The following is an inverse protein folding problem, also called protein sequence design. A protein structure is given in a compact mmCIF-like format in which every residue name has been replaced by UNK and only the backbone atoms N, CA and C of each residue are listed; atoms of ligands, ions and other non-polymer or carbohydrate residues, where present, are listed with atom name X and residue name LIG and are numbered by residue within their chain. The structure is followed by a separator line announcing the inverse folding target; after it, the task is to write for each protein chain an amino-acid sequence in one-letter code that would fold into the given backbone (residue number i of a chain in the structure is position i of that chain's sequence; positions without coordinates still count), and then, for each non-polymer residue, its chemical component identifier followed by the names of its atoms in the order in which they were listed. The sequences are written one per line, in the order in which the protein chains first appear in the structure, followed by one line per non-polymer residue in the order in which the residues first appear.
data_IF_177453739615
#
_entry.id   IF_177453739615
#
_cell.length_a   1.000
_cell.length_b   1.000
_cell.length_c   1.000
_cell.angle_alpha   90.00
_cell.angle_beta   90.00
_cell.angle_gamma   90.00
#
_symmetry.space_group_name_H-M   'P 1'
#
loop_
_entity.id
_entity.type
_entity.pdbx_description
1 polymer ?
#
# COMPACT_ATOMS: atom_id res chain seq x y z
N UNK A 1 -13.43 2.48 -5.17
CA UNK A 1 -14.25 1.99 -4.30
C UNK A 1 -13.99 0.33 -4.03
N UNK A 2 -13.40 0.37 -2.79
CA UNK A 2 -13.40 -0.81 -1.84
C UNK A 2 -12.99 -0.11 -0.48
N UNK A 3 -12.86 -1.10 0.68
CA UNK A 3 -12.73 -1.02 1.81
C UNK A 3 -11.41 0.21 2.22
N UNK A 4 -11.53 1.02 2.38
CA UNK A 4 -10.86 2.38 2.15
C UNK A 4 -10.77 2.30 3.89
N UNK A 5 -9.57 2.02 4.25
CA UNK A 5 -8.79 2.15 5.69
C UNK A 5 -8.80 4.04 6.33
N UNK A 6 -7.91 4.09 5.56
CA UNK A 6 -7.02 5.93 6.06
C UNK A 6 -6.93 5.90 4.61
N UNK A 7 -6.85 8.20 3.92
CA UNK A 7 -5.78 8.38 2.81
C UNK A 7 -5.44 9.06 3.44
N UNK A 8 -4.02 8.92 3.06
CA UNK A 8 -3.14 9.80 3.36
C UNK A 8 -2.10 10.80 2.19
N UNK A 9 -2.54 11.97 2.63
CA UNK A 9 -2.77 13.47 1.66
C UNK A 9 -1.09 13.88 1.78
N UNK A 10 -0.29 13.84 0.64
CA UNK A 10 1.36 14.13 0.07
C UNK A 10 0.75 15.47 -1.04
N UNK A 11 1.42 16.53 -1.11
CA UNK A 11 1.48 17.47 -1.79
C UNK A 11 2.73 16.53 -2.38
N UNK A 12 2.87 16.46 -3.65
CA UNK A 12 4.01 15.73 -4.56
C UNK A 12 5.10 17.25 -5.03
N UNK A 13 6.18 16.98 -5.21
CA UNK A 13 7.42 18.12 -5.61
C UNK A 13 7.18 19.08 -6.34
N UNK A 14 6.30 17.94 -8.16
CA UNK A 14 5.80 18.65 -9.25
C UNK A 14 4.39 19.42 -8.58
N UNK A 15 3.95 19.44 -7.53
CA UNK A 15 2.65 19.87 -7.13
C UNK A 15 1.21 19.70 -7.04
N UNK A 16 1.59 18.31 -7.73
CA UNK A 16 0.22 16.97 -8.20
C UNK A 16 -0.30 17.07 -6.46
N UNK A 17 -1.60 16.95 -6.34
CA UNK A 17 -2.02 16.17 -5.18
C UNK A 17 -2.01 14.49 -5.30
N UNK A 18 -1.10 14.21 -4.16
CA UNK A 18 -1.19 12.48 -4.22
C UNK A 18 -2.13 11.88 -3.40
N UNK A 19 -3.06 10.93 -3.02
CA UNK A 19 -3.37 10.07 -1.98
C UNK A 19 -3.40 8.87 -1.93
N UNK A 20 -2.61 8.11 -1.10
CA UNK A 20 -2.13 6.73 -0.55
C UNK A 20 -3.84 6.09 -0.07
N UNK A 21 -3.65 4.94 -0.50
CA UNK A 21 -5.19 4.44 0.54
C UNK A 21 -4.75 2.92 0.52
N UNK A 22 -4.97 2.42 1.85
CA UNK A 22 -4.87 1.05 2.02
C UNK A 22 -6.32 0.36 1.70
N UNK A 23 -6.58 -0.73 1.41
CA UNK A 23 -7.74 -1.69 1.32
C UNK A 23 -7.86 -2.62 2.40
N UNK A 24 -8.30 -2.59 3.36
CA UNK A 24 -8.29 -3.48 4.53
C UNK A 24 -9.00 -4.34 4.43
N UNK A 25 -8.95 -5.75 3.67
CA UNK A 25 -8.93 -7.16 3.58
C UNK A 25 -7.68 -7.99 3.02
N UNK A 26 -8.23 -9.57 3.83
CA UNK A 26 -6.60 -10.16 3.44
C UNK A 26 -6.58 -10.37 1.83
N UNK A 27 -5.75 -10.21 1.18
CA UNK A 27 -4.85 -10.47 0.14
C UNK A 27 -5.82 -9.28 -1.00
N UNK A 28 -6.05 -8.18 -0.62
CA UNK A 28 -6.54 -7.12 -0.96
C UNK A 28 -5.12 -6.11 -1.58
N UNK A 29 -5.30 -4.53 -2.13
CA UNK A 29 -4.10 -4.04 -2.50
C UNK A 29 -4.16 -2.68 -1.90
N UNK A 30 -3.12 -2.11 -2.31
CA UNK A 30 -2.45 -0.72 -2.08
C UNK A 30 -2.78 0.22 -3.35
N UNK A 31 -3.15 1.06 -2.95
CA UNK A 31 -3.51 2.31 -3.92
C UNK A 31 -3.01 3.73 -3.79
N UNK A 32 -3.16 4.22 -4.76
CA UNK A 32 -2.46 5.73 -4.92
C UNK A 32 -3.36 6.03 -6.14
N UNK A 33 -4.09 7.39 -5.63
CA UNK A 33 -4.37 8.39 -6.97
C UNK A 33 -3.37 9.42 -6.75
N UNK A 34 -3.67 10.40 -8.42
CA UNK A 34 -2.85 11.39 -8.41
C UNK A 34 -3.30 12.14 -9.31
N UNK A 35 -3.81 13.54 -8.84
CA UNK A 35 -4.50 14.93 -9.44
C UNK A 35 -3.95 14.98 -10.51
N UNK A 36 -4.88 15.57 -11.67
CA UNK A 36 -4.59 16.23 -13.10
C UNK A 36 -3.95 17.44 -12.61
N UNK A 37 -4.39 18.13 -12.23
CA UNK A 37 -4.54 19.82 -11.79
C UNK A 37 -3.25 19.79 -10.32
N UNK A 38 -2.78 21.09 -10.19
CA UNK A 38 -1.60 21.39 -9.36
C UNK A 38 -2.55 21.88 -7.99
N UNK A 39 -2.41 21.30 -6.78
CA UNK A 39 -2.80 22.49 -5.55
C UNK A 39 -2.27 24.14 -5.78
N UNK A 40 -3.32 24.84 -5.62
CA UNK A 40 -3.02 26.57 -5.37
C UNK A 40 -3.38 26.77 -4.03
N UNK A 41 -2.67 27.43 -3.50
CA UNK A 41 -2.72 27.69 -2.10
C UNK A 41 -3.86 28.60 -1.98
N UNK A 42 -3.93 29.35 -2.66
CA UNK A 42 -5.47 30.81 -3.08
C UNK A 42 -5.92 30.33 -4.56
N UNK A 43 -5.86 29.44 -5.12
CA UNK A 43 -6.78 28.92 -6.27
C UNK A 43 -7.92 27.71 -5.76
N UNK A 44 -8.67 27.44 -6.74
CA UNK A 44 -9.87 26.83 -6.65
C UNK A 44 -8.97 25.26 -6.90
N UNK A 45 -9.48 24.30 -5.60
CA UNK A 45 -9.05 23.30 -5.39
C UNK A 45 -10.33 22.28 -5.24
N UNK A 46 -11.30 22.74 -5.80
CA UNK A 46 -12.44 22.30 -5.57
C UNK A 46 -12.42 20.38 -6.50
N UNK A 47 -11.84 20.28 -7.36
CA UNK A 47 -11.69 19.61 -8.43
C UNK A 47 -10.66 18.73 -8.31
N UNK A 48 -9.62 18.65 -7.23
CA UNK A 48 -8.37 18.15 -6.92
C UNK A 48 -8.54 16.57 -6.83
N UNK A 49 -9.77 16.22 -6.59
CA UNK A 49 -9.37 14.76 -5.65
C UNK A 49 -10.70 14.39 -7.10
N UNK A 50 -11.49 14.98 -8.11
CA UNK A 50 -12.15 14.50 -9.06
C UNK A 50 -11.59 14.06 -10.54
N UNK A 51 -10.42 14.80 -10.65
CA UNK A 51 -9.54 14.70 -12.26
C UNK A 51 -7.97 14.53 -11.62
N UNK A 52 -7.92 12.84 -11.73
CA UNK A 52 -6.93 12.44 -11.91
C UNK A 52 -6.87 10.74 -12.59
N UNK A 53 -5.69 10.46 -11.95
CA UNK A 53 -5.16 8.57 -12.10
C UNK A 53 -5.48 7.89 -10.55
N UNK A 54 -5.66 6.53 -11.00
CA UNK A 54 -6.14 5.87 -9.45
C UNK A 54 -5.07 4.76 -10.43
N UNK A 55 -4.01 4.41 -9.28
CA UNK A 55 -3.01 3.32 -9.76
C UNK A 55 -3.21 2.30 -8.12
N UNK A 56 -2.73 1.48 -8.73
CA UNK A 56 -2.22 0.16 -7.12
C UNK A 56 -1.27 -0.12 -7.47
N UNK A 57 -0.59 -0.53 -6.41
CA UNK A 57 1.05 -0.95 -6.07
C UNK A 57 1.12 -2.59 -6.96
N UNK A 58 2.20 -2.75 -7.25
CA UNK A 58 2.91 -4.29 -7.87
C UNK A 58 4.51 -3.87 -6.90
N UNK A 59 4.97 -4.87 -5.95
CA UNK A 59 5.76 -5.13 -5.36
C UNK A 59 6.82 -6.40 -6.11
N UNK A 60 8.19 -6.55 -6.54
CA UNK A 60 9.00 -7.33 -7.08
C UNK A 60 9.53 -7.16 -6.08
N UNK A 61 10.51 -8.62 -5.97
CA UNK A 61 11.32 -9.50 -5.41
C UNK A 61 12.67 -9.08 -5.19
N UNK A 62 13.30 -8.03 -6.03
CA UNK A 62 14.11 -7.33 -6.00
C UNK A 62 14.18 -6.04 -5.26
N UNK A 63 13.09 -5.76 -4.39
CA UNK A 63 12.66 -4.47 -3.62
C UNK A 63 12.54 -3.03 -4.26
N UNK A 64 12.26 -3.33 -6.00
CA UNK A 64 11.54 -2.58 -6.36
C UNK A 64 10.20 -2.51 -6.49
N UNK A 65 9.61 -1.64 -6.68
CA UNK A 65 7.92 -1.82 -7.50
C UNK A 65 7.63 -0.93 -8.49
N UNK A 66 6.54 -0.71 -8.84
CA UNK A 66 5.81 0.00 -9.65
C UNK A 66 4.22 0.28 -9.01
N UNK A 67 3.79 1.54 -9.26
CA UNK A 67 2.30 1.55 -9.66
C UNK A 67 1.65 1.40 -11.00
N UNK A 68 0.88 0.79 -11.00
CA UNK A 68 -0.12 0.26 -12.31
C UNK A 68 -1.45 0.93 -12.49
N UNK A 69 -1.32 2.04 -13.63
CA UNK A 69 -2.77 2.31 -14.05
C UNK A 69 -3.78 1.83 -13.62
N UNK A 70 -4.99 2.17 -13.02
CA UNK A 70 -6.40 1.92 -13.70
C UNK A 70 -7.76 2.79 -13.98
N UNK A 71 -7.29 2.57 -15.54
CA UNK A 71 -7.80 2.89 -16.87
C UNK A 71 -8.74 1.94 -17.53
N UNK A 72 -9.66 1.96 -18.19
CA UNK A 72 -10.46 1.57 -19.49
C UNK A 72 -9.09 0.57 -20.53
N UNK A 73 -8.35 1.09 -20.67
CA UNK A 73 -7.30 0.84 -21.54
C UNK A 73 -6.60 -0.28 -20.89
N UNK A 74 -6.07 -0.08 -19.59
CA UNK A 74 -5.15 -1.13 -18.82
C UNK A 74 -5.78 -2.10 -18.62
N UNK A 75 -7.25 -2.05 -18.03
CA UNK A 75 -8.06 -3.21 -17.35
C UNK A 75 -9.26 -3.54 -18.12
N UNK A 76 -9.38 -3.12 -19.50
CA UNK A 76 -10.33 -3.60 -20.58
C UNK A 76 -11.98 -3.40 -20.10
N UNK A 77 -11.85 -2.89 -18.85
CA UNK A 77 -13.57 -2.09 -18.69
C UNK A 77 -14.34 -1.16 -19.78
N UNK A 78 -15.20 -1.26 -19.27
CA UNK A 78 -15.93 -0.20 -20.64
C UNK A 78 -15.93 1.32 -20.46
N UNK A 79 -15.52 1.95 -19.46
CA UNK A 79 -15.88 2.89 -19.06
C UNK A 79 -14.79 2.95 -17.82
N UNK A 80 -14.67 4.51 -17.52
CA UNK A 80 -13.71 4.90 -16.07
C UNK A 80 -14.69 4.53 -14.72
N UNK A 81 -15.91 4.69 -15.34
CA UNK A 81 -16.91 4.73 -14.14
C UNK A 81 -16.80 3.15 -13.68
N UNK A 82 -16.66 2.18 -14.82
CA UNK A 82 -16.77 1.26 -14.05
C UNK A 82 -15.41 0.31 -13.60
N UNK A 83 -13.99 0.88 -13.60
CA UNK A 83 -13.04 1.18 -12.84
C UNK A 83 -13.39 1.27 -11.37
N UNK A 84 -13.61 2.76 -11.42
CA UNK A 84 -14.23 2.97 -10.53
C UNK A 84 -14.91 2.29 -9.64
N UNK A 85 -15.93 1.64 -9.90
CA UNK A 85 -16.76 0.81 -9.05
C UNK A 85 -16.39 -0.76 -8.93
N UNK A 86 -15.79 -1.28 -9.63
CA UNK A 86 -15.07 -2.26 -9.74
C UNK A 86 -13.60 -2.39 -9.49
N UNK A 87 -13.16 -1.48 -8.84
CA UNK A 87 -11.59 -1.27 -8.43
C UNK A 87 -11.04 -2.49 -8.02
N UNK A 88 -11.40 -3.54 -7.43
CA UNK A 88 -10.31 -5.00 -6.86
C UNK A 88 -10.54 -5.38 -8.27
N UNK A 89 -11.58 -5.71 -8.92
CA UNK A 89 -11.40 -6.48 -10.24
C UNK A 89 -10.44 -5.99 -11.20
N UNK A 90 -10.46 -4.54 -11.16
CA UNK A 90 -9.73 -3.51 -12.20
C UNK A 90 -8.11 -3.80 -11.58
N UNK A 91 -7.80 -4.10 -10.57
CA UNK A 91 -6.44 -4.27 -10.03
C UNK A 91 -6.40 -5.95 -9.90
N UNK A 92 -6.68 -6.41 -10.03
CA UNK A 92 -6.59 -7.72 -9.93
C UNK A 92 -6.20 -7.86 -11.99
N UNK A 93 -6.58 -7.34 -12.93
CA UNK A 93 -6.64 -7.68 -14.16
C UNK A 93 -5.36 -7.09 -14.57
N UNK A 94 -5.13 -6.41 -13.74
CA UNK A 94 -2.90 -5.44 -14.00
C UNK A 94 -2.23 -6.45 -13.55
N UNK A 95 -2.31 -7.08 -12.16
CA UNK A 95 -1.58 -7.93 -12.07
C UNK A 95 -1.07 -7.68 -10.73
N UNK A 96 -1.82 -6.68 -9.99
CA UNK A 96 -1.47 -6.11 -8.79
C UNK A 96 -1.19 -6.76 -7.61
N UNK A 97 0.12 -6.73 -6.56
CA UNK A 97 0.19 -7.46 -5.32
C UNK A 97 -1.10 -7.93 -4.38
N UNK A 98 -1.41 -9.08 -4.22
CA UNK A 98 -2.00 -9.19 -3.06
C UNK A 98 -1.54 -9.30 -1.52
N UNK A 99 -1.90 -8.04 -0.61
CA UNK A 99 -1.38 -7.77 0.74
C UNK A 99 -1.64 -8.24 1.89
N UNK A 100 -1.12 -8.20 2.76
CA UNK A 100 -1.68 -8.69 4.42
C UNK A 100 -2.56 -7.32 5.23
N UNK A 101 -3.60 -7.58 4.30
CA UNK A 101 -4.64 -6.06 5.12
C UNK A 101 -3.68 -4.96 5.25
N UNK A 102 -3.67 -4.24 3.71
CA UNK A 102 -3.19 -2.83 4.44
C UNK A 102 -4.15 -1.91 5.04
N UNK A 103 -3.84 -1.18 6.33
CA UNK A 103 -4.38 -0.40 7.21
C UNK A 103 -4.13 1.10 6.48
N UNK A 104 -3.31 1.55 8.20
CA UNK A 104 -2.94 3.15 7.74
C UNK A 104 -1.37 3.13 6.89
N UNK A 105 -1.64 4.30 6.09
CA UNK A 105 -0.70 4.51 5.43
C UNK A 105 -0.17 5.99 6.22
N UNK A 106 1.20 6.24 6.16
CA UNK A 106 1.68 7.48 6.78
C UNK A 106 3.10 7.79 6.03
N UNK A 107 2.93 9.58 5.46
CA UNK A 107 4.19 9.73 4.42
C UNK A 107 5.22 10.65 5.68
N UNK A 108 6.27 10.23 5.74
CA UNK A 108 7.06 11.25 6.51
C UNK A 108 7.16 13.15 6.08
N UNK A 109 7.07 13.52 7.11
CA UNK A 109 7.05 14.83 6.65
C UNK A 109 8.66 15.09 6.51
N UNK A 110 9.74 14.70 6.12
CA UNK A 110 11.25 14.98 6.42
C UNK A 110 11.52 14.34 5.40
N UNK A 111 11.25 13.41 5.12
CA UNK A 111 11.60 12.65 4.08
C UNK A 111 10.96 12.15 2.57
N UNK A 112 11.01 12.02 1.62
CA UNK A 112 9.92 11.41 0.29
C UNK A 112 9.95 10.15 0.56
N UNK A 113 9.36 9.16 1.48
CA UNK A 113 8.78 7.92 1.83
C UNK A 113 7.80 7.78 2.40
N UNK A 114 7.07 6.56 2.08
CA UNK A 114 5.74 6.71 2.86
C UNK A 114 5.71 5.28 3.63
N UNK A 115 4.61 4.80 4.46
CA UNK A 115 4.82 3.48 4.91
C UNK A 115 3.45 2.84 5.10
N UNK A 116 3.26 1.78 5.01
CA UNK A 116 2.02 1.27 5.72
C UNK A 116 1.83 0.04 6.52
N UNK A 117 1.10 -0.07 7.04
CA UNK A 117 0.98 -1.37 8.38
C UNK A 117 0.06 -2.13 7.49
N UNK A 118 0.52 -3.43 7.58
CA UNK A 118 0.02 -4.51 6.68
C UNK A 118 -0.10 -5.97 8.42
N UNK A 119 -1.31 -6.08 8.88
CA UNK A 119 -1.54 -5.92 10.24
C UNK A 119 -1.63 -7.03 10.39
N UNK A 120 -2.42 -8.19 9.67
CA UNK A 120 -2.28 -9.57 9.70
C UNK A 120 -2.81 -10.56 8.20
N UNK A 121 -2.45 -11.55 8.38
CA UNK A 121 -3.04 -12.54 7.44
C UNK A 121 -2.61 -13.90 7.41
N UNK A 122 -3.90 -14.37 8.09
CA UNK A 122 -3.69 -15.93 8.81
C UNK A 122 -4.15 -17.25 7.45
N UNK A 123 -4.62 -16.18 6.44
CA UNK A 123 -4.64 -16.68 5.18
C UNK A 123 -3.36 -16.75 3.96
N UNK A 124 -2.39 -15.93 4.27
CA UNK A 124 -1.14 -16.11 3.30
C UNK A 124 -0.82 -17.33 3.37
N UNK A 125 -0.73 -17.62 1.93
CA UNK A 125 0.18 -18.99 1.91
C UNK A 125 -1.09 -20.25 2.08
N UNK A 126 -1.86 -20.06 2.24
CA UNK A 126 -3.10 -21.15 2.57
C UNK A 126 -4.38 -20.88 1.25
N UNK A 127 -4.65 -19.79 0.96
CA UNK A 127 -5.91 -19.42 -0.07
C UNK A 127 -5.85 -18.62 -0.88
N UNK A 128 -6.25 -18.40 -1.51
CA UNK A 128 -6.17 -16.93 -2.70
C UNK A 128 -7.10 -16.13 -1.53
N UNK A 129 -7.41 -14.77 -2.24
CA UNK A 129 -8.58 -13.92 -1.71
C UNK A 129 -9.67 -14.26 -2.00
N UNK A 130 -10.65 -13.25 -1.93
CA UNK A 130 -12.26 -13.41 -1.95
C UNK A 130 -12.56 -13.11 -3.05
N UNK A 131 -11.52 -13.08 -4.23
CA UNK A 131 -11.60 -12.39 -5.64
C UNK A 131 -11.00 -13.03 -6.30
N UNK A 132 -10.22 -14.59 -5.47
CA UNK A 132 -9.39 -15.31 -6.44
C UNK A 132 -8.12 -15.17 -6.94
N UNK A 133 -7.84 -14.15 -6.50
CA UNK A 133 -6.35 -13.51 -6.82
C UNK A 133 -5.14 -14.42 -5.38
N UNK A 134 -4.34 -14.99 -5.96
CA UNK A 134 -3.11 -15.97 -5.08
C UNK A 134 -2.96 -14.95 -4.46
N UNK A 135 -2.93 -15.41 -2.86
CA UNK A 135 -1.80 -14.93 -1.89
C UNK A 135 -0.43 -15.79 -1.34
N UNK A 136 0.60 -15.74 -2.69
CA UNK A 136 1.78 -16.40 -2.24
C UNK A 136 2.62 -15.71 -1.00
N UNK A 137 3.32 -16.10 -0.37
CA UNK A 137 4.25 -15.82 0.52
C UNK A 137 5.43 -15.08 -0.07
N UNK A 138 5.48 -14.03 -0.66
CA UNK A 138 6.23 -13.24 -1.16
C UNK A 138 6.60 -11.74 -0.78
N UNK A 139 7.80 -11.20 -1.51
CA UNK A 139 8.29 -9.74 -1.18
C UNK A 139 7.46 -8.91 -0.09
N UNK A 140 6.84 -8.19 0.43
CA UNK A 140 6.36 -7.50 1.68
C UNK A 140 5.85 -8.48 2.52
N UNK A 141 5.34 -9.73 1.84
CA UNK A 141 4.29 -10.45 2.67
C UNK A 141 5.14 -11.87 3.11
N UNK A 142 5.96 -11.55 3.88
CA UNK A 142 7.44 -13.14 4.03
C UNK A 142 6.75 -14.26 4.70
N UNK A 143 5.80 -14.08 5.17
CA UNK A 143 5.22 -15.16 6.47
C UNK A 143 3.77 -15.77 5.92
N UNK A 144 3.87 -17.21 5.30
CA UNK A 144 2.52 -17.85 5.76
C UNK A 144 1.67 -17.74 6.73
N UNK A 145 0.19 -17.92 7.16
CA UNK A 145 -0.12 -17.85 8.31
C UNK A 145 0.21 -16.89 9.10
N UNK A 146 0.49 -15.24 8.56
CA UNK A 146 0.60 -14.11 9.09
C UNK A 146 -0.03 -13.76 10.63
N UNK A 147 0.25 -14.28 12.02
CA UNK A 147 -0.53 -13.47 13.06
C UNK A 147 -0.37 -11.91 13.70
N UNK A 148 1.30 -11.74 12.90
CA UNK A 148 1.99 -10.57 13.57
C UNK A 148 1.96 -9.53 13.11
N UNK A 149 1.72 -9.35 11.73
CA UNK A 149 1.71 -8.35 10.52
C UNK A 149 3.41 -7.36 10.50
N UNK A 150 3.07 -6.68 10.27
CA UNK A 150 4.70 -5.74 9.34
C UNK A 150 4.29 -4.53 8.92
N UNK A 151 5.69 -3.56 9.00
CA UNK A 151 5.23 -2.40 8.57
C UNK A 151 6.13 -2.09 7.31
N UNK A 152 5.61 -1.52 6.22
CA UNK A 152 6.31 -1.86 4.91
C UNK A 152 6.36 -0.02 4.68
N UNK A 153 7.62 0.06 4.07
CA UNK A 153 8.33 1.50 3.62
C UNK A 153 8.77 1.71 2.21
N UNK A 154 8.03 2.45 1.30
CA UNK A 154 8.46 2.90 0.35
C UNK A 154 9.47 3.68 0.17
N UNK A 155 9.77 4.68 -0.66
CA UNK A 155 10.34 5.66 -1.04
C UNK A 155 10.39 5.82 -3.03
N UNK A 156 10.01 6.81 -3.35
CA UNK A 156 9.27 7.10 -4.67
C UNK A 156 10.59 7.30 -5.61
N UNK A 157 10.90 6.65 -6.88
CA UNK A 157 11.77 7.25 -7.41
C UNK A 157 12.05 8.99 -7.82
N UNK A 158 13.73 9.38 -8.16
CA UNK A 158 13.03 10.69 -7.85
C UNK A 158 12.77 11.65 -6.90
N UNK A 159 12.69 10.76 -6.25
CA UNK A 159 11.85 12.07 -4.71
C UNK A 159 10.61 12.52 -5.13
N UNK A 160 9.55 11.76 -6.14
CA UNK A 160 8.86 12.50 -6.24
C UNK A 160 7.37 10.99 -6.01
N UNK A 161 6.43 12.18 -5.35
CA UNK A 161 5.63 10.74 -4.85
C UNK A 161 4.47 10.59 -6.40
N UNK A 162 4.75 11.38 -7.46
CA UNK A 162 4.17 10.79 -8.57
C UNK A 162 4.90 10.10 -9.61
N UNK A 163 6.19 9.88 -9.46
CA UNK A 163 6.69 8.55 -9.96
C UNK A 163 6.19 7.48 -10.01
N UNK A 164 6.02 6.71 -11.57
CA UNK A 164 5.54 5.35 -11.67
C UNK A 164 6.59 4.61 -10.87
N UNK A 165 7.41 4.38 -10.41
CA UNK A 165 8.33 3.38 -9.78
C UNK A 165 8.98 4.25 -8.66
N UNK A 166 9.31 2.94 -7.19
CA UNK A 166 9.36 3.06 -6.14
C UNK A 166 10.61 1.74 -5.93
N UNK A 167 11.87 1.89 -4.84
CA UNK A 167 12.30 1.69 -3.67
C UNK A 167 11.60 0.95 -2.44
N UNK A 168 11.44 -0.34 -2.11
CA UNK A 168 10.50 -0.56 -0.50
C UNK A 168 11.69 -1.64 0.02
N UNK A 169 11.27 -1.77 1.01
CA UNK A 169 11.96 -2.83 2.65
C UNK A 169 10.89 -2.83 3.32
N UNK A 170 10.81 -3.86 4.35
CA UNK A 170 10.13 -3.88 5.42
C UNK A 170 10.81 -2.89 6.86
N UNK A 171 9.83 -2.21 7.06
CA UNK A 171 11.01 -1.24 8.23
C UNK A 171 10.63 -2.06 9.46
N UNK A 172 9.59 -2.67 9.88
CA UNK A 172 9.70 -3.66 10.86
C UNK A 172 9.03 -5.16 10.58
N UNK A 173 9.61 -6.38 10.98
CA UNK A 173 8.17 -7.26 11.05
C UNK A 173 8.09 -7.17 12.69
N UNK A 174 6.52 -7.28 12.95
CA UNK A 174 6.19 -7.71 14.01
C UNK A 174 5.97 -8.77 14.55
N UNK A 175 6.37 -9.38 15.62
CA UNK A 175 6.47 -11.07 16.23
C UNK A 175 6.40 -11.15 17.58
N UNK A 176 7.18 -12.35 18.35
CA UNK A 176 7.24 -12.60 19.42
C UNK A 176 8.50 -13.17 19.61
N UNK A 177 9.75 -13.04 20.02
CA UNK A 177 11.21 -13.29 19.85
C UNK A 177 10.93 -14.08 21.36
N UNK A 178 10.56 -14.20 22.48
CA UNK A 178 10.27 -15.12 23.60
C UNK A 178 9.77 -16.75 22.97
N UNK A 179 8.86 -16.21 21.88
CA UNK A 179 7.74 -17.84 22.06
C UNK A 179 8.56 -18.37 20.41
N UNK A 180 9.30 -17.59 19.82
CA UNK A 180 9.42 -18.03 18.20
C UNK A 180 11.12 -17.49 18.09
N UNK A 181 11.75 -18.49 17.29
CA UNK A 181 13.45 -18.21 16.55
C UNK A 181 13.40 -18.16 15.63
N UNK A 182 12.21 -18.25 14.67
CA UNK A 182 11.84 -18.03 13.18
C UNK A 182 11.13 -16.92 12.56
N UNK A 183 10.54 -16.95 11.27
CA UNK A 183 10.05 -15.45 11.11
C UNK A 183 8.97 -15.08 12.34
N UNK A 184 8.38 -15.66 12.71
CA UNK A 184 7.30 -15.21 13.88
C UNK A 184 8.07 -14.47 15.53
N UNK A 185 9.34 -14.73 14.90
CA UNK A 185 10.07 -13.67 16.25
C UNK A 185 10.01 -12.31 15.85
N UNK A 186 9.75 -11.73 14.66
CA UNK A 186 10.01 -10.64 14.51
C UNK A 186 11.28 -10.24 13.38
N UNK A 187 11.29 -9.07 12.99
CA UNK A 187 12.80 -8.81 12.42
C UNK A 187 13.72 -8.03 13.39
N UNK A 188 15.27 -7.92 13.50
CA UNK A 188 16.08 -7.52 14.24
C UNK A 188 16.00 -6.44 15.39
N UNK A 189 14.91 -5.66 14.90
CA UNK A 189 14.28 -4.15 15.57
C UNK A 189 13.18 -4.57 16.67
N UNK A 190 13.17 -5.94 16.84
CA UNK A 190 11.85 -6.31 17.33
C UNK A 190 12.97 -7.30 18.53
N UNK A 191 12.28 -6.97 20.24
CA UNK A 191 12.90 -7.72 20.91
C UNK A 191 11.62 -7.61 22.28
N UNK A 192 11.74 -8.11 23.43
CA UNK A 192 11.41 -8.64 24.25
C UNK A 192 10.84 -7.48 25.36
N UNK A 193 11.32 -6.05 24.63
CA UNK A 193 11.01 -4.59 25.44
C UNK A 193 10.18 -4.01 24.79
N UNK A 194 10.10 -4.30 22.99
CA UNK A 194 9.04 -3.19 22.50
C UNK A 194 8.19 -4.28 21.53
N UNK A 195 8.02 -5.33 21.82
CA UNK A 195 7.40 -6.52 21.14
C UNK A 195 5.82 -6.06 21.09
N UNK A 196 5.56 -6.04 19.53
CA UNK A 196 3.70 -6.06 19.49
C UNK A 196 3.23 -6.73 17.93
N UNK A 197 2.18 -6.74 18.25
CA UNK A 197 1.34 -7.19 16.98
C UNK A 197 0.18 -6.31 16.07
N UNK A 198 -0.13 -6.51 15.04
CA UNK A 198 -1.26 -6.22 14.41
C UNK A 198 -0.97 -4.65 14.22
N UNK A 199 -0.24 -4.09 13.80
CA UNK A 199 -0.08 -2.84 13.31
C UNK A 199 -1.02 -2.18 12.81
N UNK A 200 -1.59 -1.09 13.03
CA UNK A 200 -2.46 -0.43 12.37
C UNK A 200 -2.64 0.69 12.13
N UNK A 201 -2.93 1.88 13.13
CA UNK A 201 -2.90 3.33 13.24
C UNK A 201 -1.31 3.63 13.39
N UNK A 202 -1.34 4.54 12.33
CA UNK A 202 -0.02 5.30 11.82
C UNK A 202 0.03 6.62 11.88
N UNK A 203 1.09 6.98 12.74
CA UNK A 203 1.42 8.98 12.02
C UNK A 203 2.47 9.54 12.53
N UNK A 204 2.92 10.25 11.53
CA UNK A 204 4.42 11.25 11.96
C UNK A 204 3.95 12.22 12.34
N UNK A 205 4.70 12.50 13.66
CA UNK A 205 4.24 13.74 14.24
C UNK A 205 5.25 15.55 13.64
N UNK A 206 5.14 16.38 13.57
CA UNK A 206 6.10 17.85 13.50
C UNK A 206 7.57 17.65 13.51
#
# INVERSE_FOLDING_TARGET
RFKHENAEVVLAANGQLVVYMGDDERGEFLYRYVSNAKYSLNGDNSKLLEDGTLYVAKFADDLTGEWLELSPATTGFASQAEVCIHTRQAASKVGATTMDRPEWVAANPNKVEAYVALTNNKNRGIKPNEGGDPAPVNGPNPRAENNYGQIVRWAPDNADHTASTFTWSIFALAGNPLEHSDANAGSANINAGNMFNSPDGMRFDE
#
